data_IF_824025444492
#
_entry.id   IF_824025444492
#
_cell.length_a   1.000
_cell.length_b   1.000
_cell.length_c   1.000
_cell.angle_alpha   90.00
_cell.angle_beta   90.00
_cell.angle_gamma   90.00
#
_symmetry.space_group_name_H-M   'P 1'
#
loop_
_entity.id
_entity.type
_entity.pdbx_description
1 polymer ?
#
# COMPACT_ATOMS: atom_id res chain seq x y z
N UNK A 1 -11.19 -29.92 -5.46
CA UNK A 1 -9.65 -29.29 -6.16
C UNK A 1 -9.07 -28.59 -5.31
N UNK A 2 -9.88 -27.79 -4.66
CA UNK A 2 -8.57 -26.37 -3.89
C UNK A 2 -8.39 -27.39 -2.28
N UNK A 3 -8.95 -28.14 -1.96
CA UNK A 3 -8.40 -29.03 -0.84
C UNK A 3 -7.06 -29.92 -1.01
N UNK A 4 -7.65 -30.46 -2.04
CA UNK A 4 -6.00 -31.27 -2.76
C UNK A 4 -5.19 -30.81 -3.10
N UNK A 5 -5.40 -29.01 -3.17
CA UNK A 5 -4.04 -28.38 -3.82
C UNK A 5 -3.42 -27.61 -2.45
N UNK A 6 -4.10 -27.43 -1.64
CA UNK A 6 -3.81 -26.58 -0.30
C UNK A 6 -2.94 -27.97 0.46
N UNK A 7 -3.64 -29.11 0.08
CA UNK A 7 -2.49 -30.57 1.03
C UNK A 7 -1.23 -30.39 0.05
N UNK A 8 -1.05 -30.52 -1.24
CA UNK A 8 0.00 -30.44 -2.13
C UNK A 8 1.02 -29.33 -1.67
N UNK A 9 0.71 -27.79 -1.39
CA UNK A 9 1.05 -27.30 -1.19
C UNK A 9 1.91 -27.45 0.52
N UNK A 10 1.21 -27.79 1.47
CA UNK A 10 1.77 -28.45 2.73
C UNK A 10 2.67 -29.38 2.68
N UNK A 11 2.29 -30.29 1.55
CA UNK A 11 3.23 -31.44 1.71
C UNK A 11 4.77 -31.15 1.37
N UNK A 12 4.95 -30.02 0.30
CA UNK A 12 5.94 -29.24 -0.24
C UNK A 12 6.85 -28.35 1.23
N UNK A 13 5.96 -27.81 2.11
CA UNK A 13 6.36 -27.34 2.76
C UNK A 13 7.10 -28.40 3.94
N UNK A 14 6.79 -29.44 4.05
CA UNK A 14 6.91 -30.61 5.45
C UNK A 14 7.92 -31.01 4.30
N UNK A 15 8.48 -31.32 3.21
CA UNK A 15 9.49 -30.94 2.67
C UNK A 15 10.28 -30.28 2.82
N UNK A 16 10.24 -29.50 3.12
CA UNK A 16 11.59 -27.85 3.21
C UNK A 16 11.46 -26.98 2.26
N UNK A 17 10.01 -26.70 1.63
CA UNK A 17 9.85 -26.02 0.97
C UNK A 17 9.73 -24.30 1.53
N UNK A 18 9.60 -23.25 1.02
CA UNK A 18 8.84 -22.15 2.01
C UNK A 18 7.64 -22.32 1.15
N UNK A 19 6.65 -22.05 2.17
CA UNK A 19 5.03 -21.98 1.44
C UNK A 19 4.42 -20.93 2.17
N UNK A 20 3.50 -20.18 1.42
CA UNK A 20 2.50 -18.89 2.05
C UNK A 20 1.36 -19.09 0.90
N UNK A 21 0.88 -18.01 1.64
CA UNK A 21 -0.97 -17.56 0.95
C UNK A 21 -0.40 -16.34 -0.01
N UNK A 22 -0.58 -16.54 -1.03
CA UNK A 22 -0.52 -14.75 -1.53
C UNK A 22 -1.86 -13.90 -1.89
N UNK A 23 -2.96 -13.97 -0.91
CA UNK A 23 -4.00 -13.52 -0.97
C UNK A 23 -5.09 -13.73 -2.13
N UNK A 24 -5.27 -14.55 -1.84
CA UNK A 24 -6.48 -14.88 -3.09
C UNK A 24 -7.38 -15.90 -2.36
N UNK A 25 -7.54 -16.04 -1.21
CA UNK A 25 -8.27 -16.81 -0.33
C UNK A 25 -8.16 -18.57 -0.52
N UNK A 26 -7.28 -18.79 -1.11
CA UNK A 26 -6.89 -20.26 -1.63
C UNK A 26 -7.22 -21.39 -0.42
N UNK A 27 -6.48 -20.92 1.04
CA UNK A 27 -6.65 -21.73 2.29
C UNK A 27 -8.16 -21.68 2.91
N UNK A 28 -8.94 -20.46 2.74
CA UNK A 28 -10.48 -20.31 3.68
C UNK A 28 -11.09 -21.19 2.40
N UNK A 29 -11.42 -21.77 0.97
CA UNK A 29 -12.03 -21.79 0.38
C UNK A 29 -11.54 -23.77 0.58
N UNK A 30 -10.12 -23.82 1.09
CA UNK A 30 -9.76 -25.13 1.35
C UNK A 30 -10.39 -26.01 2.48
N UNK A 31 -10.57 -24.85 3.53
CA UNK A 31 -11.05 -24.79 5.12
C UNK A 31 -12.33 -25.45 4.96
N UNK A 32 -13.58 -24.20 3.55
CA UNK A 32 -14.80 -24.70 3.52
C UNK A 32 -15.06 -25.43 2.83
N UNK A 33 -14.11 -26.32 2.13
CA UNK A 33 -14.24 -27.78 1.48
C UNK A 33 -14.09 -28.92 2.24
N UNK A 34 -13.66 -28.68 3.95
CA UNK A 34 -13.89 -30.11 4.54
C UNK A 34 -12.01 -30.35 5.02
N UNK A 35 -11.24 -29.54 4.32
CA UNK A 35 -9.55 -29.07 5.22
C UNK A 35 -10.25 -28.44 6.87
N UNK A 36 -9.46 -29.24 8.04
CA UNK A 36 -9.12 -28.28 8.95
C UNK A 36 -8.94 -27.18 8.90
N UNK A 37 -9.11 -26.04 10.15
CA UNK A 37 -8.17 -24.93 10.02
C UNK A 37 -6.82 -24.94 10.20
N UNK A 38 -6.36 -26.10 11.26
CA UNK A 38 -5.44 -26.49 11.03
C UNK A 38 -4.21 -26.65 9.64
N UNK A 39 -4.81 -27.73 9.07
CA UNK A 39 -4.18 -27.93 8.20
C UNK A 39 -4.23 -26.77 7.09
N UNK A 40 -5.12 -26.21 7.05
CA UNK A 40 -5.49 -25.21 5.56
C UNK A 40 -4.59 -23.90 5.78
N UNK A 41 -4.58 -23.54 7.37
CA UNK A 41 -3.63 -22.59 8.18
C UNK A 41 -2.36 -22.97 8.44
N UNK A 42 -1.71 -23.92 8.01
CA UNK A 42 -0.71 -24.63 8.13
C UNK A 42 0.85 -23.48 7.44
N UNK A 43 0.88 -22.54 6.84
CA UNK A 43 1.18 -21.76 6.05
C UNK A 43 0.96 -20.26 6.71
N UNK A 44 1.36 -19.21 6.20
CA UNK A 44 0.94 -17.81 6.67
C UNK A 44 0.95 -17.45 5.68
N UNK A 45 -0.02 -16.20 5.39
CA UNK A 45 -0.28 -15.01 4.35
C UNK A 45 0.83 -14.58 4.17
N UNK A 46 1.01 -14.06 2.87
CA UNK A 46 2.62 -13.13 2.44
C UNK A 46 2.65 -11.56 3.29
N UNK A 47 1.37 -11.16 3.53
CA UNK A 47 1.53 -9.75 4.50
C UNK A 47 2.09 -10.09 5.86
N UNK A 48 1.49 -10.81 6.79
CA UNK A 48 2.19 -11.35 8.01
C UNK A 48 3.44 -11.72 8.09
N UNK A 49 3.89 -12.61 7.31
CA UNK A 49 5.46 -13.37 6.73
C UNK A 49 6.07 -12.41 6.10
N UNK A 50 5.84 -11.51 5.45
CA UNK A 50 6.64 -10.30 4.95
C UNK A 50 6.87 -9.24 4.57
N UNK A 51 5.19 -8.36 4.34
CA UNK A 51 5.33 -7.15 4.07
C UNK A 51 4.76 -6.37 5.15
N UNK A 52 4.41 -6.83 6.46
CA UNK A 52 3.67 -6.18 7.70
C UNK A 52 4.82 -5.03 7.90
N UNK A 53 6.33 -5.36 8.33
CA UNK A 53 7.37 -4.64 8.52
C UNK A 53 7.47 -3.34 7.69
N UNK A 54 6.86 -2.96 6.42
CA UNK A 54 6.68 -2.42 5.34
C UNK A 54 5.30 -1.37 5.71
N UNK A 55 4.39 -1.73 6.31
CA UNK A 55 3.69 -1.04 6.66
C UNK A 55 3.24 -0.40 7.62
N UNK A 56 3.94 -0.89 8.62
CA UNK A 56 4.38 -0.14 9.95
C UNK A 56 5.31 0.71 9.99
N UNK A 57 5.97 1.28 8.59
CA UNK A 57 6.40 2.59 8.20
C UNK A 57 5.85 3.21 7.16
N UNK A 58 4.51 2.61 7.06
CA UNK A 58 3.66 3.40 6.06
C UNK A 58 4.03 3.05 4.48
N UNK A 59 4.80 2.41 4.28
CA UNK A 59 4.92 2.06 2.62
C UNK A 59 4.07 0.54 2.26
N UNK A 60 3.77 1.09 1.03
CA UNK A 60 2.50 0.48 0.40
C UNK A 60 2.79 0.56 -1.06
N UNK A 61 1.84 0.35 -1.94
CA UNK A 61 2.63 0.45 -3.75
C UNK A 61 1.78 1.60 -4.39
N UNK A 62 2.18 2.64 -3.49
CA UNK A 62 1.97 4.40 -4.14
C UNK A 62 2.50 4.03 -5.79
N UNK A 63 1.95 4.83 -6.49
CA UNK A 63 1.97 4.48 -8.01
C UNK A 63 1.44 5.63 -8.62
N UNK A 64 1.84 6.47 -9.70
CA UNK A 64 1.08 7.28 -10.74
C UNK A 64 1.47 6.77 -11.88
N UNK A 65 0.76 7.49 -12.41
CA UNK A 65 0.25 7.77 -13.98
C UNK A 65 0.39 9.30 -14.72
N UNK A 66 1.26 9.45 -15.88
CA UNK A 66 1.29 10.40 -16.72
C UNK A 66 0.04 10.41 -17.86
N UNK A 67 -0.78 11.68 -17.46
CA UNK A 67 -2.18 11.99 -18.19
C UNK A 67 -1.96 12.30 -19.28
N UNK A 68 -0.31 12.37 -19.90
CA UNK A 68 -0.17 12.95 -21.34
C UNK A 68 -0.34 11.92 -22.11
N UNK A 69 -0.12 10.50 -21.45
CA UNK A 69 -0.10 9.01 -22.17
C UNK A 69 1.52 9.26 -22.77
N UNK A 70 2.72 10.05 -22.60
CA UNK A 70 4.11 10.27 -23.04
C UNK A 70 4.73 9.32 -21.93
N UNK A 71 5.32 8.52 -22.01
CA UNK A 71 6.56 7.56 -21.23
C UNK A 71 7.83 8.79 -20.63
N UNK A 72 8.23 9.43 -21.40
CA UNK A 72 8.91 10.68 -20.86
C UNK A 72 8.78 11.08 -19.55
N UNK A 73 7.17 11.56 -19.44
CA UNK A 73 7.13 12.23 -18.12
C UNK A 73 7.37 11.01 -16.91
N UNK A 74 7.03 9.73 -17.24
CA UNK A 74 7.75 8.77 -15.89
C UNK A 74 9.26 8.75 -16.11
N UNK A 75 10.01 9.08 -17.35
CA UNK A 75 11.53 8.41 -17.25
C UNK A 75 11.73 9.63 -16.39
N UNK A 76 11.42 11.03 -16.61
CA UNK A 76 11.49 12.22 -15.80
C UNK A 76 11.41 12.01 -14.50
N UNK A 77 10.48 12.00 -13.84
CA UNK A 77 9.76 11.59 -12.45
C UNK A 77 10.65 10.34 -11.71
N UNK A 78 10.45 9.35 -12.92
CA UNK A 78 12.04 8.25 -12.33
C UNK A 78 12.74 8.68 -12.00
N UNK A 79 13.80 9.59 -12.94
CA UNK A 79 15.09 10.45 -12.46
C UNK A 79 14.86 11.37 -11.17
N UNK A 80 13.37 11.97 -11.24
CA UNK A 80 13.07 13.31 -10.18
C UNK A 80 13.58 12.42 -8.96
N UNK A 81 12.43 11.14 -8.78
CA UNK A 81 12.75 10.24 -7.28
C UNK A 81 14.05 10.03 -6.81
N UNK A 82 14.70 9.66 -7.61
CA UNK A 82 16.34 9.37 -7.49
C UNK A 82 17.15 10.36 -7.15
N UNK A 83 16.67 11.53 -7.48
CA UNK A 83 17.41 12.78 -7.49
C UNK A 83 16.63 12.77 -5.74
N UNK A 84 15.56 12.88 -5.13
CA UNK A 84 14.72 13.45 -3.89
C UNK A 84 15.37 12.08 -2.67
N UNK A 85 16.08 11.19 -3.11
CA UNK A 85 15.90 10.13 -2.35
C UNK A 85 17.46 9.72 -2.86
N UNK A 86 18.52 9.90 -2.47
CA UNK A 86 19.57 9.45 -3.00
C UNK A 86 20.45 8.61 -2.24
N UNK A 87 19.96 8.40 -0.99
CA UNK A 87 20.44 7.29 -0.08
C UNK A 87 19.63 5.88 -0.20
N UNK A 88 18.39 6.06 -0.80
CA UNK A 88 17.76 4.71 -0.95
C UNK A 88 18.19 3.97 -1.93
N UNK A 89 18.96 2.94 -1.58
CA UNK A 89 19.57 2.41 -2.36
C UNK A 89 18.77 1.03 -3.61
N UNK A 90 17.92 0.95 -2.60
CA UNK A 90 16.77 -0.28 -2.32
C UNK A 90 15.77 0.18 -3.67
N UNK A 91 15.59 1.12 -3.57
CA UNK A 91 14.14 2.30 -4.29
C UNK A 91 15.43 2.65 -5.49
N UNK A 92 16.29 2.92 -5.63
CA UNK A 92 17.06 3.01 -6.94
C UNK A 92 17.04 1.73 -7.68
N UNK A 93 17.97 0.75 -6.94
CA UNK A 93 17.80 -0.36 -7.81
C UNK A 93 16.29 -0.86 -8.01
N UNK A 94 15.36 -0.90 -7.54
CA UNK A 94 13.91 -1.11 -7.91
C UNK A 94 13.53 -0.12 -9.02
N UNK A 95 13.93 1.43 -9.40
CA UNK A 95 13.89 1.97 -10.47
C UNK A 95 13.90 1.69 -11.83
N UNK A 96 15.49 1.31 -11.40
CA UNK A 96 16.54 0.94 -12.38
C UNK A 96 15.80 -0.41 -13.54
N UNK A 97 15.57 -1.04 -12.61
CA UNK A 97 14.71 -2.52 -12.63
C UNK A 97 13.62 -2.68 -13.55
N UNK A 98 13.05 -1.65 -12.96
CA UNK A 98 11.23 -1.41 -13.68
C UNK A 98 11.37 -0.87 -14.68
N UNK A 99 12.45 0.03 -15.06
CA UNK A 99 12.74 0.85 -16.66
C UNK A 99 13.20 -0.16 -17.43
N UNK A 100 13.80 -1.44 -17.05
CA UNK A 100 14.68 -2.06 -17.59
C UNK A 100 13.43 -3.02 -18.23
N UNK A 101 13.00 -3.52 -17.17
CA UNK A 101 11.82 -4.82 -17.55
C UNK A 101 10.72 -4.45 -17.76
N UNK A 102 10.20 -3.49 -16.90
CA UNK A 102 8.31 -3.25 -17.42
C UNK A 102 7.77 -2.66 -18.80
N UNK A 103 7.04 -3.24 -19.09
CA UNK A 103 7.03 -2.28 -20.52
C UNK A 103 5.53 -1.79 -20.07
N UNK A 104 5.56 -0.41 -20.75
CA UNK A 104 3.62 -0.02 -20.21
C UNK A 104 2.56 -0.44 -21.22
N UNK A 105 1.07 -0.30 -20.33
CA UNK A 105 0.26 -0.56 -20.54
C UNK A 105 -0.68 0.56 -20.45
N UNK A 106 -0.97 1.15 -21.64
CA UNK A 106 -2.13 2.21 -21.51
C UNK A 106 -1.38 3.79 -21.14
N UNK A 107 -1.98 4.59 -20.07
CA UNK A 107 -1.22 5.69 -19.40
C UNK A 107 0.20 4.86 -19.09
N UNK A 108 1.16 5.89 -19.34
CA UNK A 108 2.13 5.31 -19.00
C UNK A 108 2.38 5.89 -17.05
N UNK A 109 2.55 4.70 -16.17
CA UNK A 109 2.71 4.67 -15.18
C UNK A 109 3.71 3.89 -14.32
N UNK A 110 4.18 4.01 -13.35
CA UNK A 110 5.26 3.71 -12.44
C UNK A 110 4.95 3.34 -11.00
N UNK A 111 5.08 2.36 -10.27
CA UNK A 111 4.92 2.02 -9.21
C UNK A 111 6.30 1.96 -8.58
N UNK A 112 6.20 3.02 -6.95
CA UNK A 112 7.24 2.81 -6.50
C UNK A 112 6.95 2.63 -4.73
N UNK A 113 6.92 1.76 -4.29
CA UNK A 113 6.97 1.63 -2.97
C UNK A 113 7.55 3.00 -1.98
N UNK A 114 6.54 3.77 -1.63
CA UNK A 114 7.02 5.36 -0.31
C UNK A 114 5.84 5.10 0.28
N UNK A 115 6.71 5.41 1.23
CA UNK A 115 6.42 5.60 3.24
C UNK A 115 6.13 6.79 3.71
N UNK A 116 5.26 6.95 5.36
CA UNK A 116 5.14 8.19 5.75
C UNK A 116 5.96 9.18 5.52
N UNK A 117 5.91 9.90 4.72
CA UNK A 117 7.06 11.64 4.93
C UNK A 117 6.88 11.00 3.02
N UNK A 118 7.40 10.13 2.83
CA UNK A 118 8.47 10.31 1.46
C UNK A 118 7.17 10.01 0.30
N UNK A 119 6.01 9.70 0.18
CA UNK A 119 4.73 9.89 -0.09
C UNK A 119 4.40 11.74 -0.32
N UNK A 120 4.26 12.62 0.83
CA UNK A 120 4.02 13.50 0.28
C UNK A 120 5.39 14.27 -0.48
N UNK A 121 6.36 14.27 -0.06
CA UNK A 121 7.44 15.30 -0.55
C UNK A 121 7.79 14.60 -2.12
N UNK A 122 7.38 13.01 -2.22
CA UNK A 122 7.45 13.06 -4.11
C UNK A 122 6.00 13.42 -4.94
N UNK A 123 4.68 13.67 -3.91
CA UNK A 123 3.93 14.11 -4.91
C UNK A 123 3.76 15.91 -4.98
N UNK A 124 4.31 16.59 -3.69
CA UNK A 124 4.96 18.14 -3.96
C UNK A 124 5.94 17.99 -5.01
N UNK A 125 6.87 17.06 -4.94
CA UNK A 125 8.00 16.61 -6.30
C UNK A 125 6.95 17.23 -7.46
N UNK A 126 5.80 16.14 -7.99
CA UNK A 126 5.48 16.12 -9.09
C UNK A 126 4.64 17.06 -9.61
N UNK A 127 4.24 17.92 -8.57
CA UNK A 127 2.92 18.87 -8.69
C UNK A 127 4.11 20.84 -9.54
N UNK A 128 5.57 20.16 -8.71
CA UNK A 128 6.14 21.26 -9.41
C UNK A 128 6.73 20.97 -10.61
N UNK A 129 7.04 19.43 -10.89
CA UNK A 129 7.86 19.47 -12.45
C UNK A 129 6.29 19.56 -13.80
N UNK A 130 5.07 19.17 -12.70
CA UNK A 130 3.89 19.74 -13.62
C UNK A 130 3.38 21.08 -14.00
N UNK A 131 4.18 21.86 -13.09
CA UNK A 131 4.12 23.79 -12.96
C UNK A 131 5.31 24.22 -14.14
N UNK A 132 6.43 23.41 -13.77
CA UNK A 132 7.77 24.19 -14.41
C UNK A 132 7.47 23.78 -16.49
N UNK A 133 6.25 22.60 -16.20
CA UNK A 133 6.34 21.83 -18.08
C UNK A 133 7.49 20.94 -17.92
N UNK A 134 8.18 20.20 -17.02
CA UNK A 134 8.93 19.69 -16.87
C UNK A 134 8.42 18.35 -17.30
N UNK A 135 7.46 17.69 -17.21
CA UNK A 135 6.65 16.68 -17.76
C UNK A 135 5.19 17.67 -18.30
N UNK A 136 4.63 16.61 -19.36
CA UNK A 136 3.69 17.46 -20.53
C UNK A 136 2.52 17.73 -20.38
N UNK A 137 1.87 16.97 -19.12
CA UNK A 137 0.03 16.82 -18.62
C UNK A 137 0.49 16.67 -17.09
N UNK A 138 -0.57 17.32 -16.23
CA UNK A 138 -0.95 16.78 -15.31
C UNK A 138 -0.64 14.98 -14.80
N UNK A 139 -0.04 14.70 -13.62
CA UNK A 139 -0.53 13.26 -13.33
C UNK A 139 -1.14 12.92 -11.69
N UNK A 140 -1.78 11.79 -12.41
CA UNK A 140 -2.68 11.22 -11.27
C UNK A 140 -2.09 10.23 -10.34
N UNK A 141 -1.72 10.80 -8.71
CA UNK A 141 -0.93 10.08 -7.89
C UNK A 141 -1.89 9.30 -7.07
N UNK A 142 -1.90 7.77 -6.51
CA UNK A 142 -2.94 7.00 -6.00
C UNK A 142 -2.18 5.87 -5.41
N UNK A 143 -2.56 4.55 -5.33
CA UNK A 143 -2.46 3.42 -4.79
C UNK A 143 -3.40 2.07 -4.80
N UNK A 144 -2.76 0.71 -4.75
CA UNK A 144 -3.46 0.13 -4.66
C UNK A 144 -5.20 0.07 -3.26
N UNK A 145 -5.74 -0.53 -3.25
CA UNK A 145 -6.26 -0.67 -1.69
C UNK A 145 -5.87 -1.09 -0.86
N UNK A 146 -4.87 -2.51 -1.03
CA UNK A 146 -3.93 -3.21 -0.55
C UNK A 146 -2.73 -1.67 0.29
N UNK A 147 -3.10 -1.09 1.29
CA UNK A 147 -1.88 -0.50 1.90
C UNK A 147 -2.27 -0.44 3.48
N UNK A 148 -0.82 -0.18 3.68
CA UNK A 148 -1.08 -0.09 5.81
C UNK A 148 -2.34 0.97 6.04
N UNK A 149 -3.22 1.60 5.87
CA UNK A 149 -3.91 2.15 6.60
C UNK A 149 -5.51 1.69 5.51
N UNK A 150 -5.31 1.06 4.69
CA UNK A 150 -6.70 1.03 4.27
C UNK A 150 -7.34 -0.25 3.76
N UNK A 151 -6.86 -1.29 4.32
CA UNK A 151 -7.66 -1.95 4.53
C UNK A 151 -7.78 -2.88 5.67
N UNK A 152 -9.03 -3.65 5.71
CA UNK A 152 -9.40 -5.05 6.75
C UNK A 152 -9.39 -6.00 5.70
N UNK A 153 -8.53 -7.11 6.35
CA UNK A 153 -8.59 -8.56 5.61
C UNK A 153 -8.00 -9.55 6.28
N UNK A 154 -8.93 -10.03 7.60
CA UNK A 154 -8.42 -10.84 8.41
C UNK A 154 -7.84 -12.21 7.14
N UNK A 155 -8.23 -12.77 5.95
CA UNK A 155 -6.89 -13.58 5.44
C UNK A 155 -6.16 -13.06 4.46
N UNK A 156 -5.83 -11.68 4.53
CA UNK A 156 -4.42 -10.89 3.91
C UNK A 156 -3.73 -10.28 4.77
N UNK A 157 -4.15 -8.78 4.35
CA UNK A 157 -3.36 -7.63 4.82
C UNK A 157 -3.57 -7.56 6.46
N UNK A 158 -4.95 -8.25 7.51
CA UNK A 158 -4.96 -8.06 8.97
C UNK A 158 -4.70 -9.39 9.31
N UNK A 159 -4.30 -10.35 8.94
CA UNK A 159 -4.05 -12.01 9.08
C UNK A 159 -3.28 -11.26 10.58
N UNK A 160 -3.84 -12.35 11.52
CA UNK A 160 -2.78 -12.20 12.86
C UNK A 160 -1.98 -11.01 13.09
N UNK A 161 -2.69 -9.88 13.54
CA UNK A 161 -2.59 -8.41 14.27
C UNK A 161 -2.00 -9.29 15.54
N UNK A 162 -0.87 -8.09 15.75
CA UNK A 162 -0.25 -8.74 17.65
C UNK A 162 -1.47 -9.01 18.51
N UNK A 163 -2.62 -7.46 18.13
CA UNK A 163 -3.05 -7.62 19.72
C UNK A 163 -5.11 -8.43 18.72
N UNK A 164 -4.97 -9.25 17.80
CA UNK A 164 -5.95 -9.70 17.22
C UNK A 164 -6.89 -8.77 16.69
N UNK A 165 -6.38 -7.94 16.42
CA UNK A 165 -7.45 -6.37 15.72
C UNK A 165 -8.12 -7.14 14.43
N UNK A 166 -7.76 -8.44 13.94
CA UNK A 166 -7.24 -8.27 12.46
C UNK A 166 -9.28 -8.10 11.88
N UNK A 167 -10.06 -8.55 12.75
CA UNK A 167 -11.64 -8.17 12.00
C UNK A 167 -11.75 -6.58 11.86
N UNK A 168 -11.20 -5.83 12.70
CA UNK A 168 -11.98 -4.38 12.98
C UNK A 168 -11.61 -3.26 11.23
N UNK A 169 -12.82 -2.90 10.85
CA UNK A 169 -13.01 -2.53 9.82
C UNK A 169 -12.99 -0.99 9.55
N UNK A 170 -12.89 -0.31 10.89
CA UNK A 170 -13.25 0.96 11.06
C UNK A 170 -11.90 1.66 10.82
N UNK A 171 -10.72 1.30 10.79
CA UNK A 171 -9.56 1.67 9.74
C UNK A 171 -9.72 2.25 8.34
N UNK A 172 -10.20 1.18 7.51
CA UNK A 172 -10.28 1.68 6.16
C UNK A 172 -11.40 2.55 5.97
N UNK A 173 -12.40 2.34 7.01
CA UNK A 173 -13.32 3.68 6.81
C UNK A 173 -13.40 4.90 6.91
N UNK A 174 -12.32 4.59 8.38
CA UNK A 174 -11.58 6.60 8.26
C UNK A 174 -10.35 6.74 7.66
N UNK A 175 -9.74 5.99 6.59
CA UNK A 175 -8.84 6.13 5.69
C UNK A 175 -9.89 6.69 4.96
N UNK A 176 -11.21 6.39 3.88
CA UNK A 176 -11.96 7.06 2.98
C UNK A 176 -11.91 8.44 3.58
N UNK A 177 -12.62 8.72 4.31
CA UNK A 177 -13.29 9.74 5.46
C UNK A 177 -11.78 10.75 5.35
N UNK A 178 -11.14 10.27 5.97
CA UNK A 178 -10.16 11.01 5.76
C UNK A 178 -9.23 11.47 4.42
N UNK A 179 -9.01 10.72 3.81
CA UNK A 179 -8.91 11.37 2.24
C UNK A 179 -10.01 11.91 1.67
N UNK A 180 -11.25 12.01 1.99
CA UNK A 180 -12.30 13.10 1.29
C UNK A 180 -12.12 14.19 2.13
N UNK A 181 -12.09 14.14 3.42
CA UNK A 181 -11.76 15.92 3.82
C UNK A 181 -10.71 16.66 3.98
N UNK A 182 -9.58 16.03 3.56
CA UNK A 182 -8.37 16.32 3.18
C UNK A 182 -7.92 16.73 1.62
N UNK A 183 -9.00 16.27 0.55
CA UNK A 183 -8.80 16.50 -0.71
C UNK A 183 -8.31 16.17 -1.63
N UNK A 184 -8.37 14.93 -1.74
CA UNK A 184 -8.20 13.45 -2.54
C UNK A 184 -9.14 14.12 -3.34
N UNK A 185 -8.78 13.80 -5.32
CA UNK A 185 -9.60 14.37 -6.13
C UNK A 185 -10.74 12.82 -6.26
N UNK A 186 -10.40 11.66 -5.90
CA UNK A 186 -11.70 10.65 -6.12
C UNK A 186 -11.63 9.73 -4.34
N UNK A 187 -12.49 9.66 -4.42
CA UNK A 187 -12.24 8.17 -2.85
C UNK A 187 -13.17 7.15 -3.28
N UNK A 188 -12.73 6.02 -2.50
CA UNK A 188 -13.82 5.04 -2.98
C UNK A 188 -13.68 4.04 -1.76
N UNK A 189 -14.52 3.53 -1.17
CA UNK A 189 -14.74 2.01 -0.22
C UNK A 189 -15.27 0.99 -1.18
N UNK A 190 -14.99 0.10 -0.93
CA UNK A 190 -15.28 -1.23 -2.02
C UNK A 190 -14.68 -2.40 -0.59
N UNK A 191 -16.14 -3.51 -0.99
CA UNK A 191 -16.10 -4.65 -0.18
C UNK A 191 -15.63 -6.27 -1.12
N UNK A 192 -14.60 -6.61 -0.21
CA UNK A 192 -14.63 -8.41 -1.24
C UNK A 192 -13.69 -8.06 -1.68
N UNK A 193 -12.90 -7.26 -2.08
CA UNK A 193 -11.44 -6.91 -3.05
C UNK A 193 -10.64 -7.95 -2.89
N UNK A 194 -9.79 -8.63 -4.02
CA UNK A 194 -8.93 -9.82 -3.29
C UNK A 194 -9.30 -10.96 -2.75
N UNK A 195 -10.11 -10.92 -1.76
CA UNK A 195 -10.67 -12.41 -1.38
C UNK A 195 -11.84 -12.89 -0.90
N UNK A 196 -12.78 -11.74 -1.38
CA UNK A 196 -14.41 -11.98 -2.30
C UNK A 196 -15.47 -11.53 -0.85
N UNK A 197 -16.40 -11.71 -1.27
CA UNK A 197 -17.60 -10.92 -0.91
C UNK A 197 -17.99 -11.51 0.88
N UNK A 198 -17.93 -11.11 2.09
CA UNK A 198 -17.88 -10.98 3.28
C UNK A 198 -16.07 -11.17 4.10
N UNK A 199 -15.35 -10.74 2.97
CA UNK A 199 -14.07 -10.97 3.63
C UNK A 199 -12.93 -10.08 3.56
N UNK A 200 -13.44 -8.51 3.17
CA UNK A 200 -12.41 -7.80 3.39
C UNK A 200 -13.31 -6.24 3.08
N UNK A 201 -13.16 -5.28 4.09
CA UNK A 201 -13.46 -3.64 3.53
C UNK A 201 -12.70 -3.10 3.24
N UNK A 202 -12.14 -2.19 2.45
CA UNK A 202 -10.97 -1.51 1.94
C UNK A 202 -11.03 -0.12 0.72
N UNK A 203 -10.35 1.30 1.46
CA UNK A 203 -10.79 2.20 0.92
C UNK A 203 -9.47 2.55 0.04
N UNK A 204 -9.78 3.35 -1.39
CA UNK A 204 -9.01 3.76 -2.42
C UNK A 204 -8.83 5.11 -2.24
N UNK A 205 -7.96 5.75 -2.36
CA UNK A 205 -7.64 7.18 -2.70
C UNK A 205 -6.52 7.44 -3.83
N UNK A 206 -7.15 8.78 -4.66
CA UNK A 206 -6.24 9.28 -5.97
C UNK A 206 -6.50 10.53 -6.00
N UNK A 207 -5.02 11.28 -6.27
CA UNK A 207 -5.06 13.09 -6.31
C UNK A 207 -4.47 13.38 -7.16
N UNK A 208 -4.74 14.46 -8.07
CA UNK A 208 -4.17 14.84 -9.30
C UNK A 208 -3.30 16.17 -8.71
N UNK A 209 -1.66 15.64 -9.20
CA UNK A 209 -0.70 16.78 -9.32
C UNK A 209 -1.31 17.62 -11.08
N UNK A 210 -1.94 18.83 -10.79
CA UNK A 210 -1.98 19.89 -11.94
C UNK A 210 -1.01 20.82 -11.86
N UNK A 211 -0.38 20.89 -11.22
CA UNK A 211 0.97 22.45 -10.85
C UNK A 211 0.04 23.05 -10.36
N UNK A 212 -1.09 23.40 -10.15
CA UNK A 212 -1.40 24.72 -8.73
C UNK A 212 -1.11 24.77 -7.55
N UNK A 213 -0.53 25.86 -7.34
CA UNK A 213 -0.61 25.86 -5.86
C UNK A 213 -1.85 25.41 -4.82
N UNK A 214 -3.10 24.88 -5.30
CA UNK A 214 -4.03 24.40 -4.53
C UNK A 214 -3.75 23.26 -4.54
N UNK A 215 -3.11 22.60 -5.42
CA UNK A 215 -3.17 21.32 -5.30
C UNK A 215 -1.89 20.80 -4.67
N UNK A 216 -0.39 21.43 -4.25
CA UNK A 216 -0.06 21.63 -3.00
C UNK A 216 -0.50 20.82 -2.10
N UNK A 217 -1.18 21.98 -1.47
CA UNK A 217 -1.96 21.80 0.14
C UNK A 217 -2.72 20.60 0.09
N UNK A 218 -3.54 20.35 -1.06
CA UNK A 218 -4.14 18.97 -1.50
C UNK A 218 -3.32 17.85 -1.01
N UNK A 219 -2.20 17.84 -1.73
CA UNK A 219 -0.91 16.71 -1.94
C UNK A 219 -0.81 16.42 -0.68
N UNK A 220 0.09 17.44 -0.07
CA UNK A 220 0.81 17.51 1.36
C UNK A 220 -0.40 16.66 2.11
N UNK A 221 -1.42 17.44 2.38
CA UNK A 221 -2.59 16.91 3.36
C UNK A 221 -2.75 15.00 3.15
N UNK A 222 -3.32 15.28 2.07
CA UNK A 222 -3.92 13.35 1.58
C UNK A 222 -2.65 12.71 1.49
N UNK A 223 -1.32 13.48 1.34
CA UNK A 223 -0.34 11.99 0.96
C UNK A 223 0.83 11.99 2.47
N UNK A 224 -0.03 12.98 3.59
CA UNK A 224 0.27 12.76 4.73
C UNK A 224 -0.49 11.76 5.67
N UNK A 225 -1.65 12.32 5.28
CA UNK A 225 -2.70 11.68 6.42
C UNK A 225 -2.86 9.90 5.41
N UNK A 226 -3.16 9.69 4.33
CA UNK A 226 -3.45 8.39 3.59
C UNK A 226 -2.17 6.95 4.57
N UNK A 227 -0.74 7.46 4.42
CA UNK A 227 0.17 6.36 4.86
C UNK A 227 -0.24 6.71 6.37
N UNK A 228 -0.34 8.14 7.04
CA UNK A 228 0.21 8.02 8.16
C UNK A 228 -1.01 7.38 9.24
N UNK A 229 -2.14 7.11 8.66
CA UNK A 229 -3.26 6.08 9.14
C UNK A 229 -2.89 5.12 9.75
N UNK A 230 -2.06 4.48 8.32
CA UNK A 230 -1.23 2.83 8.32
C UNK A 230 -0.20 2.90 9.65
N UNK A 231 0.54 3.98 9.46
CA UNK A 231 1.03 3.68 10.87
C UNK A 231 0.39 4.15 12.33
N UNK A 232 -0.61 4.73 12.47
CA UNK A 232 -1.27 5.18 13.87
C UNK A 232 -2.00 3.33 13.64
N UNK A 233 -2.57 3.03 12.85
CA UNK A 233 -3.36 1.76 12.75
C UNK A 233 -2.29 0.35 13.45
N UNK A 234 -1.13 0.35 12.88
CA UNK A 234 -0.23 -0.90 13.32
C UNK A 234 0.48 -0.14 14.84
N UNK A 235 0.81 0.87 14.99
CA UNK A 235 0.95 1.28 16.17
C UNK A 235 0.33 0.97 17.83
N UNK A 236 -1.32 1.41 16.69
CA UNK A 236 -2.13 0.78 18.59
C UNK A 236 -2.49 -0.45 18.10
N UNK A 237 -2.26 -1.25 17.87
CA UNK A 237 -2.09 -2.40 17.34
C UNK A 237 -1.02 -3.13 18.35
N UNK A 238 -0.15 -2.49 18.76
CA UNK A 238 1.20 -2.58 19.05
C UNK A 238 2.42 -3.04 18.77
N UNK A 239 2.50 -2.61 17.27
CA UNK A 239 3.84 -3.06 16.67
C UNK A 239 5.03 -1.82 17.15
N UNK A 240 5.97 -2.09 17.82
CA UNK A 240 6.93 -1.62 18.33
C UNK A 240 7.74 -0.79 17.00
N UNK A 241 7.61 -1.16 15.72
CA UNK A 241 8.36 -0.58 14.67
C UNK A 241 7.30 0.26 14.11
N UNK A 242 6.22 0.51 14.29
CA UNK A 242 5.25 1.78 14.14
C UNK A 242 5.12 2.76 15.02
N UNK A 243 5.33 2.43 16.56
CA UNK A 243 5.76 3.21 17.44
C UNK A 243 6.57 3.78 17.31
N UNK A 244 7.80 3.21 16.86
CA UNK A 244 8.98 4.15 16.88
C UNK A 244 9.26 5.07 15.41
N UNK A 245 8.27 4.55 14.65
CA UNK A 245 8.22 5.33 13.37
C UNK A 245 7.23 6.49 13.15
N UNK A 246 6.29 6.40 13.89
CA UNK A 246 5.35 7.51 14.54
C UNK A 246 6.40 8.79 15.21
N UNK A 247 6.85 8.16 16.57
CA UNK A 247 7.49 9.26 17.34
C UNK A 247 8.68 9.47 16.38
N UNK A 248 9.23 9.12 15.45
CA UNK A 248 10.64 9.58 14.96
C UNK A 248 10.32 10.38 13.23
N UNK A 249 9.11 10.47 13.04
CA UNK A 249 8.64 10.73 11.93
C UNK A 249 7.36 12.12 12.18
N UNK A 250 7.03 11.97 13.44
CA UNK A 250 6.09 13.14 14.07
C UNK A 250 3.82 12.90 13.52
N UNK A 251 4.01 11.48 13.73
CA UNK A 251 2.65 10.65 13.19
C UNK A 251 2.18 11.56 15.05
N UNK A 252 0.87 12.15 14.41
CA UNK A 252 0.38 12.30 16.28
C UNK A 252 -0.54 11.66 16.06
N UNK A 253 -0.63 10.65 17.12
CA UNK A 253 -1.31 9.50 17.56
C UNK A 253 -1.58 9.89 19.24
N UNK A 254 -2.82 10.48 19.24
CA UNK A 254 -3.33 10.88 21.20
C UNK A 254 -2.99 10.06 22.54
N UNK A 255 -2.94 8.61 21.91
CA UNK A 255 -2.61 7.39 22.80
C UNK A 255 -1.48 7.02 23.24
N UNK A 256 -0.26 7.44 22.31
CA UNK A 256 0.96 7.57 22.61
C UNK A 256 1.60 8.40 23.42
N UNK A 257 1.33 9.72 23.51
CA UNK A 257 1.75 10.80 24.43
C UNK A 257 2.74 11.70 23.22
N UNK A 258 1.63 12.89 22.79
CA UNK A 258 2.10 13.46 21.74
C UNK A 258 1.23 14.41 21.68
#
# INVERSE_FOLDING_TARGET
SMVRHVRAMRDMKEAGAVAFDYGNALRAQAEKGGLSHEEAFSFPGFVQAYIRPMFCEGKGPFRWAALSGDPEDILRTDRAILELFPKDEALARWIRKAEEKVRFQGLPARICWLGYGERAEAGLLFNELVRKGEVKAPIVIGRDHLDSGSVASPYRETEGMLDGSDAIADWPILNALLNAVCGATWVSVHHGGGVGIGKSIHAGMVIVADGSKEADRRLERVLTVDPGLGVARHADAGYEKAIRVAKARGVKIPCLGG
#
